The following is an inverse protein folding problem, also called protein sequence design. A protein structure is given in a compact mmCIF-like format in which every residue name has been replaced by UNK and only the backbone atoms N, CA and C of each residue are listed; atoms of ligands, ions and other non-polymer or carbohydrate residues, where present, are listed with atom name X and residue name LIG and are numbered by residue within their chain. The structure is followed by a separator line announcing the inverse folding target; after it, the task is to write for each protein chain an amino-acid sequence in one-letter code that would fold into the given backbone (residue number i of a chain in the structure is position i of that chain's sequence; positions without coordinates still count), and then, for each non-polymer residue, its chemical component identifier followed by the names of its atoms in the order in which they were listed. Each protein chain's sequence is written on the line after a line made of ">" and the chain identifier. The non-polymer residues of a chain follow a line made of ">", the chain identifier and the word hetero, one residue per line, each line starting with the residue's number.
data_IF_816532912489
#
_entry.id   IF_816532912489
#
_cell.length_a   1.000
_cell.length_b   1.000
_cell.length_c   1.000
_cell.angle_alpha   90.00
_cell.angle_beta   90.00
_cell.angle_gamma   90.00
#
_symmetry.space_group_name_H-M   'P 1'
#
loop_
_entity.id
_entity.type
_entity.pdbx_description
1 polymer ?
#
# COMPACT_ATOMS: atom_id res chain seq x y z
N UNK A 1 51.83 38.70 39.37
CA UNK A 1 52.90 38.14 39.72
C UNK A 1 53.49 36.99 39.19
N UNK A 2 54.11 36.87 37.90
CA UNK A 2 55.13 36.64 37.66
C UNK A 2 55.33 34.75 38.35
N UNK A 3 56.76 34.21 36.79
CA UNK A 3 56.75 34.17 35.90
C UNK A 3 57.28 32.84 35.00
N UNK A 4 57.48 32.51 33.87
CA UNK A 4 58.27 31.88 33.05
C UNK A 4 59.40 31.02 33.57
N UNK A 5 59.97 30.10 32.42
CA UNK A 5 61.16 29.39 32.55
C UNK A 5 61.81 28.39 33.14
N UNK A 6 62.88 27.31 32.70
CA UNK A 6 63.55 27.13 31.25
C UNK A 6 63.74 25.67 31.04
N UNK A 7 64.23 25.37 29.17
CA UNK A 7 64.75 24.26 28.91
C UNK A 7 65.97 24.16 29.70
N UNK A 8 67.15 23.56 29.74
CA UNK A 8 67.92 23.01 28.36
C UNK A 8 68.85 21.74 29.02
N UNK A 9 69.25 20.70 27.64
CA UNK A 9 70.40 19.81 27.61
C UNK A 9 71.57 19.61 28.18
N UNK A 10 72.74 18.44 28.31
CA UNK A 10 72.62 17.45 27.18
C UNK A 10 74.13 17.12 27.19
N UNK A 11 74.89 16.05 26.80
CA UNK A 11 75.95 15.56 26.30
C UNK A 11 76.55 14.79 27.69
N UNK A 12 77.57 14.44 27.29
CA UNK A 12 78.26 12.99 26.18
C UNK A 12 79.02 12.40 26.36
N UNK A 13 79.05 10.75 26.02
CA UNK A 13 80.13 9.76 25.21
C UNK A 13 81.29 9.26 26.80
N UNK A 14 81.97 8.55 26.63
CA UNK A 14 82.26 7.41 25.27
C UNK A 14 83.01 6.41 26.20
N UNK A 15 82.73 5.20 24.98
CA UNK A 15 84.19 4.06 25.01
C UNK A 15 83.41 2.48 24.46
N UNK A 16 83.93 2.38 23.10
CA UNK A 16 84.15 1.04 22.79
C UNK A 16 84.39 -0.29 23.14
N UNK A 17 84.67 -1.31 22.65
CA UNK A 17 84.93 -2.00 20.91
C UNK A 17 84.04 -3.07 20.89
N UNK A 18 83.57 -3.88 20.12
CA UNK A 18 84.69 -3.89 18.55
C UNK A 18 83.72 -3.88 17.31
N UNK A 19 84.36 -4.70 16.13
CA UNK A 19 83.63 -4.32 15.28
C UNK A 19 83.97 -6.05 14.48
N UNK A 20 82.78 -6.76 13.51
CA UNK A 20 83.71 -8.05 12.77
C UNK A 20 82.52 -8.07 11.72
N UNK A 21 83.46 -7.41 10.27
CA UNK A 21 82.22 -7.11 9.44
C UNK A 21 82.77 -8.63 8.46
N UNK A 22 81.48 -9.88 8.14
CA UNK A 22 81.32 -10.35 7.39
C UNK A 22 80.44 -10.15 5.82
N UNK A 23 80.69 -10.08 4.75
CA UNK A 23 79.89 -9.56 3.63
C UNK A 23 80.19 -11.07 2.64
N UNK A 24 79.15 -11.93 2.18
CA UNK A 24 78.58 -12.09 1.02
C UNK A 24 77.24 -13.11 0.96
N UNK A 25 76.57 -12.99 0.06
CA UNK A 25 75.06 -13.55 -0.05
C UNK A 25 74.96 -15.05 -0.20
N UNK A 26 73.60 -15.63 0.19
CA UNK A 26 73.32 -16.10 -1.41
C UNK A 26 71.80 -15.74 -1.24
N UNK A 27 71.16 -15.92 -2.87
CA UNK A 27 69.69 -15.77 -3.48
C UNK A 27 68.94 -15.83 -2.04
N UNK A 28 67.76 -14.51 -2.51
CA UNK A 28 66.46 -14.99 -1.91
C UNK A 28 65.86 -15.33 -3.49
N UNK A 29 65.50 -16.69 -3.54
CA UNK A 29 64.50 -16.60 -4.59
C UNK A 29 63.16 -16.31 -4.84
N UNK A 30 62.71 -16.31 -5.92
CA UNK A 30 61.28 -15.40 -6.33
C UNK A 30 60.14 -16.23 -5.63
N UNK A 31 60.19 -16.00 -4.43
CA UNK A 31 58.65 -15.89 -3.95
C UNK A 31 57.66 -14.73 -4.42
N UNK A 32 57.18 -14.89 -5.42
CA UNK A 32 56.06 -14.12 -5.84
C UNK A 32 55.06 -14.86 -5.26
N UNK A 33 54.63 -14.59 -3.89
CA UNK A 33 53.74 -14.92 -3.63
C UNK A 33 52.89 -13.39 -3.79
N UNK A 34 51.81 -13.74 -5.22
CA UNK A 34 50.97 -13.07 -5.32
C UNK A 34 49.70 -12.33 -3.74
N UNK A 35 50.04 -11.54 -3.39
CA UNK A 35 49.36 -10.96 -2.31
C UNK A 35 47.74 -11.21 -2.37
N UNK A 36 47.13 -12.06 -1.57
CA UNK A 36 45.80 -11.97 -2.17
C UNK A 36 45.03 -11.09 -1.74
N UNK A 37 44.54 -10.19 -2.91
CA UNK A 37 43.98 -9.11 -2.36
C UNK A 37 42.48 -9.26 -1.83
N UNK A 38 42.63 -9.75 -0.71
CA UNK A 38 41.19 -9.49 0.26
C UNK A 38 40.20 -8.70 -0.40
N UNK A 39 39.07 -8.78 -0.88
CA UNK A 39 37.85 -8.02 -1.00
C UNK A 39 36.46 -8.53 -0.40
N UNK A 40 35.38 -7.83 -0.18
CA UNK A 40 34.36 -7.63 -0.30
C UNK A 40 33.45 -7.32 -1.55
N UNK A 41 32.73 -7.73 -1.45
CA UNK A 41 31.82 -7.56 -2.59
C UNK A 41 30.29 -7.34 -2.20
N UNK A 42 29.73 -6.06 -2.46
CA UNK A 42 28.04 -5.94 -2.02
C UNK A 42 27.16 -5.68 -2.80
N UNK A 43 25.84 -6.26 -3.22
CA UNK A 43 25.14 -6.42 -4.48
C UNK A 43 23.93 -5.85 -4.21
N UNK A 44 23.66 -4.73 -4.68
CA UNK A 44 22.75 -3.53 -5.06
C UNK A 44 21.65 -3.83 -5.59
N UNK A 45 19.89 -4.60 -5.68
CA UNK A 45 19.48 -4.20 -4.64
C UNK A 45 20.03 -5.47 -3.76
N UNK A 46 19.75 -5.09 -2.52
CA UNK A 46 20.26 -6.55 -1.60
C UNK A 46 19.06 -7.41 -1.40
N UNK A 47 17.97 -7.34 -1.58
CA UNK A 47 16.51 -8.02 -1.58
C UNK A 47 15.88 -7.54 -2.49
N UNK A 48 15.31 -8.17 -3.39
CA UNK A 48 14.04 -7.62 -4.36
C UNK A 48 12.70 -8.16 -5.08
N UNK A 49 12.27 -8.06 -5.77
CA UNK A 49 11.19 -8.52 -6.20
C UNK A 49 10.67 -8.54 -7.76
N UNK A 50 10.77 -9.38 -8.72
CA UNK A 50 10.08 -9.03 -10.07
C UNK A 50 8.81 -9.79 -9.96
N UNK A 51 7.70 -9.07 -10.36
CA UNK A 51 6.46 -9.74 -10.63
C UNK A 51 6.74 -9.82 -11.86
N UNK A 52 5.96 -11.22 -12.25
CA UNK A 52 5.07 -11.75 -13.45
C UNK A 52 6.70 -12.41 -13.96
N UNK A 53 6.07 -12.79 -14.57
CA UNK A 53 7.08 -14.10 -16.28
C UNK A 53 7.66 -12.70 -16.71
N UNK A 54 9.25 -12.98 -17.18
CA UNK A 54 9.63 -11.67 -18.38
C UNK A 54 9.92 -10.56 -17.41
N UNK A 55 9.28 -10.34 -16.69
CA UNK A 55 9.74 -8.65 -15.96
C UNK A 55 11.16 -8.69 -15.18
N UNK A 56 11.75 -8.09 -15.45
CA UNK A 56 13.36 -7.41 -15.23
C UNK A 56 13.84 -6.81 -14.32
N UNK A 57 14.92 -6.81 -13.41
CA UNK A 57 15.75 -5.94 -12.19
C UNK A 57 17.64 -6.03 -12.64
N UNK A 58 17.93 -4.79 -12.86
CA UNK A 58 19.26 -4.93 -12.51
C UNK A 58 20.01 -4.82 -11.39
N UNK A 59 21.45 -5.62 -11.23
CA UNK A 59 21.71 -5.85 -10.10
C UNK A 59 22.92 -4.77 -10.12
N UNK A 60 23.30 -4.50 -9.41
CA UNK A 60 24.82 -3.64 -9.19
C UNK A 60 26.10 -3.89 -8.27
N UNK A 61 27.24 -4.51 -8.42
CA UNK A 61 28.12 -4.95 -7.71
C UNK A 61 29.40 -4.03 -7.49
N UNK A 62 29.51 -3.99 -6.21
CA UNK A 62 30.92 -3.01 -5.71
C UNK A 62 31.58 -3.89 -4.85
N UNK A 63 33.11 -3.50 -5.40
CA UNK A 63 34.06 -4.42 -4.64
C UNK A 63 34.62 -3.85 -3.98
N UNK A 64 35.68 -3.57 -2.86
CA UNK A 64 36.65 -2.80 -2.12
C UNK A 64 37.28 -4.22 -1.20
N UNK A 65 38.47 -3.31 -1.17
CA UNK A 65 39.63 -3.81 -0.37
C UNK A 65 39.74 -3.67 0.90
N UNK A 66 40.69 -4.35 1.75
CA UNK A 66 40.70 -4.08 3.32
C UNK A 66 40.72 -2.67 3.81
N UNK A 67 40.90 -1.51 3.12
CA UNK A 67 40.60 -0.17 3.33
C UNK A 67 39.76 0.35 2.87
N UNK A 68 38.76 -0.36 2.15
CA UNK A 68 37.48 0.21 1.73
C UNK A 68 37.26 1.26 0.64
N UNK A 69 38.59 1.03 -0.10
CA UNK A 69 39.07 1.70 -1.59
C UNK A 69 38.43 0.92 -2.47
N UNK A 70 37.66 1.50 -3.52
CA UNK A 70 37.24 0.97 -4.33
C UNK A 70 37.98 0.15 -5.31
N UNK A 71 37.79 -1.41 -5.52
CA UNK A 71 38.47 -2.60 -6.20
C UNK A 71 38.11 -2.61 -7.82
N UNK A 72 38.62 -2.29 -8.81
CA UNK A 72 38.40 -2.56 -10.26
C UNK A 72 38.43 -4.07 -10.51
N UNK A 73 37.69 -4.79 -11.00
CA UNK A 73 37.76 -5.78 -11.45
C UNK A 73 36.38 -6.57 -12.25
N UNK A 74 36.72 -7.43 -13.46
CA UNK A 74 35.03 -7.83 -14.16
C UNK A 74 34.47 -8.38 -13.38
N UNK A 75 32.96 -8.31 -13.28
CA UNK A 75 31.80 -8.67 -12.08
C UNK A 75 31.30 -9.90 -13.40
N UNK A 76 31.28 -11.31 -12.40
CA UNK A 76 30.63 -12.22 -13.36
C UNK A 76 29.59 -12.39 -12.12
N UNK A 77 27.94 -12.79 -12.96
CA UNK A 77 26.97 -13.29 -12.40
C UNK A 77 26.54 -14.31 -12.65
N UNK A 78 25.95 -14.80 -11.13
CA UNK A 78 25.43 -16.05 -11.53
C UNK A 78 23.79 -16.39 -10.73
N UNK A 79 22.99 -16.81 -11.19
CA UNK A 79 21.95 -17.05 -10.34
C UNK A 79 21.74 -18.74 -9.96
N UNK A 80 21.38 -19.07 -8.66
CA UNK A 80 20.93 -20.19 -8.04
C UNK A 80 20.23 -21.32 -8.47
N UNK A 81 19.43 -20.57 -9.30
CA UNK A 81 18.09 -21.96 -10.06
C UNK A 81 18.15 -20.75 -11.60
N UNK A 82 18.61 -21.27 -12.80
CA UNK A 82 17.75 -20.26 -13.98
C UNK A 82 16.47 -21.01 -14.44
N UNK A 83 15.74 -21.60 -13.79
CA UNK A 83 14.42 -22.26 -14.03
C UNK A 83 13.98 -20.86 -13.20
N UNK A 84 14.08 -20.57 -12.24
CA UNK A 84 13.14 -19.46 -11.49
C UNK A 84 13.85 -18.10 -12.02
N UNK A 85 15.01 -17.54 -12.14
CA UNK A 85 15.20 -16.73 -12.73
C UNK A 85 16.61 -16.53 -13.41
N UNK A 86 17.36 -16.12 -14.79
CA UNK A 86 18.13 -15.74 -15.54
C UNK A 86 18.90 -14.39 -14.74
N UNK A 87 20.36 -14.40 -15.09
CA UNK A 87 21.00 -13.09 -15.08
C UNK A 87 21.95 -13.14 -16.15
N UNK A 88 22.27 -12.09 -16.66
CA UNK A 88 22.99 -11.67 -17.81
C UNK A 88 24.89 -11.15 -17.03
N UNK A 89 25.60 -10.97 -18.16
CA UNK A 89 26.51 -10.40 -17.69
C UNK A 89 27.07 -9.22 -17.50
N UNK A 90 25.62 -8.66 -17.38
CA UNK A 90 25.65 -6.75 -16.89
C UNK A 90 24.99 -6.41 -15.63
N UNK A 91 24.33 -7.89 -15.18
CA UNK A 91 23.81 -7.71 -13.83
C UNK A 91 22.24 -8.08 -13.95
N UNK A 92 21.71 -7.44 -15.48
CA UNK A 92 20.35 -7.51 -15.68
C UNK A 92 19.44 -8.93 -15.21
N UNK A 93 18.74 -9.32 -14.33
CA UNK A 93 18.15 -10.43 -14.43
C UNK A 93 16.51 -10.36 -15.09
N UNK A 94 16.53 -11.60 -15.07
CA UNK A 94 14.88 -11.66 -15.82
C UNK A 94 14.25 -13.00 -15.13
N UNK A 95 13.09 -12.61 -14.89
CA UNK A 95 12.35 -13.57 -14.13
C UNK A 95 11.58 -14.82 -15.19
N UNK A 96 11.30 -15.97 -14.82
CA UNK A 96 11.53 -17.27 -15.51
C UNK A 96 9.92 -17.81 -14.83
N UNK A 97 10.01 -18.01 -13.64
CA UNK A 97 9.17 -19.01 -12.59
C UNK A 97 8.84 -18.08 -11.61
N UNK A 98 7.60 -18.47 -10.93
CA UNK A 98 7.20 -18.10 -9.38
C UNK A 98 8.01 -19.03 -8.30
N UNK A 99 9.30 -18.34 -7.57
CA UNK A 99 9.88 -18.93 -6.75
C UNK A 99 11.22 -17.81 -6.07
N UNK A 100 12.22 -18.28 -5.59
CA UNK A 100 13.25 -17.62 -4.92
C UNK A 100 14.51 -17.61 -5.49
N UNK A 101 15.26 -17.10 -5.89
CA UNK A 101 16.89 -17.43 -6.17
C UNK A 101 17.90 -16.66 -5.21
N UNK A 102 19.32 -16.81 -5.00
CA UNK A 102 20.25 -16.30 -4.70
C UNK A 102 21.03 -15.46 -5.97
N UNK A 103 21.14 -14.18 -6.33
CA UNK A 103 21.50 -13.67 -7.25
C UNK A 103 23.20 -13.73 -6.91
N UNK A 104 24.29 -13.85 -7.66
CA UNK A 104 25.99 -13.98 -6.51
C UNK A 104 26.63 -12.87 -7.99
N UNK A 105 27.29 -12.15 -7.58
CA UNK A 105 28.21 -11.29 -8.06
C UNK A 105 29.82 -11.93 -7.49
N UNK A 106 30.74 -12.10 -8.85
CA UNK A 106 31.89 -13.19 -8.36
C UNK A 106 32.76 -11.74 -8.82
N UNK A 107 34.02 -11.11 -8.03
CA UNK A 107 35.36 -10.15 -8.57
C UNK A 107 36.02 -10.49 -8.14
N UNK A 108 37.27 -10.73 -8.79
CA UNK A 108 38.55 -11.27 -8.31
C UNK A 108 38.60 -12.20 -7.53
N UNK A 109 37.38 -13.30 -7.44
CA UNK A 109 37.39 -14.45 -6.92
C UNK A 109 36.48 -14.44 -5.23
N UNK A 110 36.55 -13.12 -4.85
CA UNK A 110 35.47 -12.50 -4.28
C UNK A 110 34.11 -12.30 -4.12
N UNK A 111 32.69 -12.75 -3.93
CA UNK A 111 31.71 -12.96 -3.59
C UNK A 111 30.75 -11.88 -2.83
N UNK A 112 29.70 -11.38 -3.19
CA UNK A 112 28.86 -10.94 -3.15
C UNK A 112 27.08 -11.46 -3.33
N UNK A 113 26.44 -11.07 -2.46
CA UNK A 113 24.82 -12.29 -3.15
C UNK A 113 23.79 -11.23 -2.61
N UNK A 114 22.62 -11.53 -3.49
CA UNK A 114 21.55 -10.37 -3.24
C UNK A 114 20.16 -11.38 -3.28
N UNK A 115 19.27 -11.24 -2.94
CA UNK A 115 17.67 -12.20 -2.90
C UNK A 115 16.83 -12.04 -3.81
N UNK A 116 17.09 -13.02 -4.76
CA UNK A 116 15.48 -12.08 -5.98
C UNK A 116 14.36 -13.32 -5.84
N UNK A 117 12.94 -12.56 -5.78
CA UNK A 117 11.94 -13.29 -5.58
C UNK A 117 11.03 -12.72 -6.66
N UNK A 118 10.68 -13.65 -7.55
CA UNK A 118 9.79 -13.77 -8.74
C UNK A 118 8.66 -14.21 -8.60
N UNK A 119 7.65 -13.34 -8.24
CA UNK A 119 6.13 -13.44 -7.89
C UNK A 119 5.30 -13.83 -9.39
N UNK A 120 4.57 -14.72 -9.36
CA UNK A 120 3.29 -15.12 -10.30
C UNK A 120 2.51 -15.20 -8.76
N UNK A 121 1.15 -14.67 -9.34
CA UNK A 121 -0.35 -14.82 -8.27
C UNK A 121 -0.76 -16.36 -8.99
N UNK A 122 -0.87 -17.04 -8.44
CA UNK A 122 -1.62 -18.28 -8.61
C UNK A 122 -3.12 -18.02 -9.27
N UNK A 123 -3.38 -18.80 -10.39
CA UNK A 123 -4.06 -19.11 -11.85
C UNK A 123 -5.16 -19.63 -11.26
N UNK A 124 -6.56 -18.29 -10.77
CA UNK A 124 -7.72 -18.71 -10.34
C UNK A 124 -8.58 -18.02 -11.32
N UNK A 125 -9.48 -19.95 -11.79
CA UNK A 125 -9.89 -20.37 -13.31
C UNK A 125 -11.73 -19.66 -12.74
N UNK A 126 -11.78 -19.20 -11.52
CA UNK A 126 -13.58 -18.85 -10.59
C UNK A 126 -13.00 -18.18 -9.48
N UNK A 127 -13.65 -17.31 -9.35
CA UNK A 127 -13.23 -16.30 -8.06
C UNK A 127 -14.97 -16.93 -7.04
N UNK A 128 -14.91 -17.69 -6.02
CA UNK A 128 -15.94 -18.39 -5.29
C UNK A 128 -16.56 -17.17 -4.56
N UNK A 129 -17.47 -17.37 -4.18
CA UNK A 129 -18.27 -16.27 -3.18
C UNK A 129 -17.98 -16.53 -1.66
N UNK A 130 -17.42 -15.71 -0.86
CA UNK A 130 -16.85 -16.16 0.77
C UNK A 130 -16.25 -16.81 0.63
N UNK A 131 -15.27 -17.21 -0.49
CA UNK A 131 -13.64 -17.84 -0.50
C UNK A 131 -12.79 -16.68 -0.09
N UNK A 132 -12.06 -16.64 0.48
CA UNK A 132 -10.73 -15.99 1.13
C UNK A 132 -9.06 -16.05 0.39
N UNK A 133 -9.47 -15.24 -0.86
CA UNK A 133 -8.26 -14.77 -1.81
C UNK A 133 -7.04 -14.16 -1.20
N UNK A 134 -5.53 -14.66 -0.93
CA UNK A 134 -4.44 -13.58 -0.33
C UNK A 134 -3.44 -13.44 -1.46
N UNK A 135 -3.25 -12.33 -1.67
CA UNK A 135 -1.94 -11.76 -1.79
C UNK A 135 -0.80 -12.10 -1.55
N UNK A 136 0.47 -11.73 -2.58
CA UNK A 136 1.74 -11.91 -2.06
C UNK A 136 2.23 -12.07 -0.28
N UNK A 137 2.25 -12.89 0.28
CA UNK A 137 2.49 -13.02 2.10
C UNK A 137 1.07 -12.72 2.40
N UNK A 138 0.08 -12.77 1.99
CA UNK A 138 -1.36 -12.33 2.67
C UNK A 138 -1.44 -10.59 2.69
N UNK A 139 -0.22 -10.07 2.31
CA UNK A 139 -0.39 -8.76 2.35
C UNK A 139 -1.67 -8.02 2.31
N UNK A 140 -2.67 -8.23 1.10
CA UNK A 140 -3.86 -7.98 0.62
C UNK A 140 -5.09 -9.04 0.50
N UNK A 141 -5.89 -8.96 1.19
CA UNK A 141 -7.24 -9.84 1.02
C UNK A 141 -8.78 -10.02 0.40
N UNK A 142 -8.83 -10.43 -0.95
CA UNK A 142 -10.15 -10.68 -1.47
C UNK A 142 -11.26 -11.32 -1.20
N UNK A 143 -12.55 -11.22 -0.67
CA UNK A 143 -13.27 -11.76 -0.55
C UNK A 143 -14.52 -11.53 -1.46
N UNK A 144 -14.62 -12.70 -2.45
CA UNK A 144 -15.61 -12.01 -3.90
C UNK A 144 -17.38 -11.86 -3.03
N UNK A 145 -17.76 -11.05 -3.13
CA UNK A 145 -19.42 -11.25 -3.07
C UNK A 145 -20.36 -12.02 -3.84
N UNK A 146 -21.13 -11.82 -3.88
CA UNK A 146 -22.14 -11.47 -4.82
C UNK A 146 -23.77 -10.76 -4.88
N UNK A 147 -22.89 -9.42 -3.86
CA UNK A 147 -24.37 -8.34 -4.31
C UNK A 147 -23.83 -7.15 -5.05
N UNK A 148 -24.44 -6.52 -5.39
CA UNK A 148 -23.46 -5.26 -6.35
C UNK A 148 -23.39 -3.91 -5.43
N UNK A 149 -22.40 -4.63 -4.73
CA UNK A 149 -21.67 -3.63 -3.65
C UNK A 149 -20.22 -4.44 -3.29
N UNK A 150 -19.30 -3.13 -3.88
CA UNK A 150 -17.97 -3.61 -3.00
C UNK A 150 -17.70 -2.82 -2.04
N UNK A 151 -16.95 -3.13 -1.06
CA UNK A 151 -16.29 -2.51 -0.08
C UNK A 151 -14.59 -2.72 0.22
N UNK A 152 -14.06 -1.56 0.52
CA UNK A 152 -12.63 -1.65 0.85
C UNK A 152 -12.17 -0.98 1.76
N UNK A 153 -10.88 -1.62 2.55
CA UNK A 153 -10.31 -1.44 4.42
C UNK A 153 -8.64 -1.16 3.67
N UNK A 154 -8.64 0.02 3.35
CA UNK A 154 -6.69 0.14 2.89
C UNK A 154 -6.37 0.65 4.38
N UNK A 155 -6.80 0.84 5.40
CA UNK A 155 -5.61 1.06 6.23
C UNK A 155 -5.94 0.96 7.69
N UNK A 156 -6.70 -0.34 7.86
CA UNK A 156 -6.82 -1.16 9.15
C UNK A 156 -5.76 -2.09 9.85
N UNK A 157 -4.91 -2.27 8.37
CA UNK A 157 -4.02 -3.39 8.55
C UNK A 157 -2.37 -3.04 9.66
N UNK A 158 -1.86 -3.70 10.47
CA UNK A 158 -0.54 -3.80 10.89
C UNK A 158 0.23 -4.47 10.94
N UNK A 159 0.53 -5.11 9.29
CA UNK A 159 1.49 -5.99 9.70
C UNK A 159 2.98 -5.05 9.03
N UNK A 160 4.21 -5.23 9.75
CA UNK A 160 5.22 -4.24 9.92
C UNK A 160 6.48 -5.26 9.21
N UNK A 161 6.27 -5.55 7.75
CA UNK A 161 7.42 -6.77 7.36
C UNK A 161 8.98 -6.26 7.52
N UNK A 162 9.81 -6.55 7.51
CA UNK A 162 10.89 -5.85 6.97
C UNK A 162 11.65 -6.24 5.80
N UNK A 163 11.07 -6.53 4.68
CA UNK A 163 11.32 -6.64 3.34
C UNK A 163 10.72 -5.14 2.33
N UNK A 164 9.98 -4.52 3.43
CA UNK A 164 9.06 -3.22 3.13
C UNK A 164 9.69 -1.89 3.81
N UNK A 165 10.16 -0.92 3.42
CA UNK A 165 10.99 0.02 4.62
C UNK A 165 9.39 0.72 4.99
N UNK A 166 9.66 1.26 5.87
CA UNK A 166 8.70 2.56 5.99
C UNK A 166 8.74 3.78 5.45
N UNK A 167 7.30 3.77 5.17
CA UNK A 167 7.51 5.50 4.16
C UNK A 167 8.30 6.31 5.00
N UNK A 168 8.27 7.61 4.14
CA UNK A 168 9.36 8.56 4.21
C UNK A 168 8.36 10.15 4.48
N UNK A 169 7.13 9.64 3.23
CA UNK A 169 6.45 11.11 3.61
C UNK A 169 5.19 10.32 3.41
N UNK A 170 4.19 11.79 2.79
CA UNK A 170 2.63 11.04 3.12
C UNK A 170 2.00 11.08 5.20
N UNK A 171 0.76 10.74 4.85
CA UNK A 171 0.12 10.27 5.90
C UNK A 171 0.37 8.84 6.49
N UNK A 172 1.00 8.18 7.60
CA UNK A 172 1.02 7.28 7.95
C UNK A 172 0.45 6.36 8.99
N UNK A 173 -0.69 6.97 9.91
CA UNK A 173 -1.63 6.94 10.81
C UNK A 173 -2.19 5.99 10.01
N UNK A 174 -2.46 4.43 11.09
CA UNK A 174 -3.50 3.65 11.04
C UNK A 174 -5.20 4.00 11.43
N UNK A 175 -5.91 3.29 11.06
CA UNK A 175 -7.00 3.79 10.47
C UNK A 175 -7.66 2.42 11.74
N UNK A 176 -7.61 2.78 12.91
CA UNK A 176 -7.51 1.47 13.89
C UNK A 176 -8.73 0.70 13.88
N UNK A 177 -9.48 -0.18 13.46
CA UNK A 177 -10.14 -1.65 13.58
C UNK A 177 -11.20 -1.46 12.58
N UNK A 178 -11.03 -0.42 11.65
CA UNK A 178 -11.07 -0.70 10.40
C UNK A 178 -11.61 -2.15 9.55
N UNK A 179 -10.30 -2.91 9.74
CA UNK A 179 -10.21 -4.17 8.60
C UNK A 179 -11.17 -5.54 9.43
N UNK A 180 -11.39 -5.12 11.08
CA UNK A 180 -12.59 -5.56 11.65
C UNK A 180 -13.82 -5.05 11.36
N UNK A 181 -14.10 -4.23 10.76
CA UNK A 181 -15.05 -3.21 10.40
C UNK A 181 -15.82 -3.29 9.20
N UNK A 182 -14.99 -3.85 8.23
CA UNK A 182 -15.18 -4.04 7.07
C UNK A 182 -16.17 -5.64 6.77
N UNK A 183 -15.18 -6.65 7.84
CA UNK A 183 -15.88 -7.97 7.92
C UNK A 183 -17.05 -8.48 8.65
N UNK A 184 -17.16 -7.08 10.08
CA UNK A 184 -18.16 -7.17 10.66
C UNK A 184 -19.42 -6.42 9.71
N UNK A 185 -19.60 -5.59 8.59
CA UNK A 185 -20.00 -5.00 8.21
C UNK A 185 -20.66 -6.66 6.72
N UNK A 186 -19.47 -6.70 6.33
CA UNK A 186 -20.00 -8.53 5.61
C UNK A 186 -20.86 -9.33 5.93
N UNK A 187 -20.78 -9.62 7.53
CA UNK A 187 -21.45 -10.49 8.25
C UNK A 187 -22.63 -10.16 8.20
N UNK A 188 -23.06 -8.25 8.75
CA UNK A 188 -24.00 -7.95 8.51
C UNK A 188 -24.94 -7.95 7.48
N UNK A 189 -24.00 -7.97 6.38
CA UNK A 189 -25.35 -8.26 5.28
C UNK A 189 -25.51 -9.97 4.82
N UNK A 190 -24.69 -10.45 5.43
CA UNK A 190 -25.03 -11.97 5.38
C UNK A 190 -26.01 -12.47 6.09
N UNK A 191 -25.95 -11.78 7.61
CA UNK A 191 -27.26 -11.95 8.21
C UNK A 191 -28.33 -11.61 8.08
N UNK A 192 -28.59 -10.66 7.80
CA UNK A 192 -29.67 -9.57 6.64
C UNK A 192 -30.15 -9.93 4.90
N UNK A 193 -29.54 -10.85 4.70
CA UNK A 193 -29.66 -11.27 3.23
C UNK A 193 -29.68 -12.23 2.89
N UNK A 194 -28.54 -13.47 3.36
CA UNK A 194 -27.85 -14.24 3.48
C UNK A 194 -26.71 -14.20 2.09
N UNK A 195 -26.81 -13.33 2.14
CA UNK A 195 -25.78 -12.70 0.84
C UNK A 195 -24.79 -11.90 1.14
N UNK A 196 -23.49 -11.76 -0.02
CA UNK A 196 -22.03 -10.78 0.87
C UNK A 196 -21.90 -9.74 -0.55
N UNK A 197 -21.42 -8.76 0.22
CA UNK A 197 -20.81 -7.68 -0.67
C UNK A 197 -19.13 -8.01 -0.89
N UNK A 198 -18.64 -7.95 -1.86
CA UNK A 198 -17.10 -7.94 -1.96
C UNK A 198 -16.52 -7.26 -1.39
N UNK A 199 -14.84 -7.94 -0.52
CA UNK A 199 -14.51 -7.20 0.29
C UNK A 199 -13.02 -7.34 0.41
N UNK A 200 -12.42 -6.10 -0.35
CA UNK A 200 -11.11 -5.86 -0.01
C UNK A 200 -10.39 -5.51 0.94
N UNK A 201 -9.02 -5.82 1.37
CA UNK A 201 -8.41 -5.84 2.73
C UNK A 201 -7.14 -5.53 2.42
N UNK A 202 -6.21 -4.39 2.73
CA UNK A 202 -4.79 -4.50 3.43
C UNK A 202 -4.69 -4.77 4.65
N UNK A 203 -4.07 -5.64 4.94
CA UNK A 203 -3.22 -6.01 5.99
C UNK A 203 -1.89 -5.49 6.57
N UNK A 204 -1.02 -4.71 5.60
CA UNK A 204 -0.26 -4.07 6.09
C UNK A 204 -0.89 -2.67 6.38
N UNK A 205 0.51 -2.22 7.38
CA UNK A 205 -0.12 -1.20 8.56
C UNK A 205 0.28 0.31 7.32
N UNK A 206 0.11 1.24 7.54
CA UNK A 206 -0.66 2.23 6.37
C UNK A 206 0.98 3.04 6.62
N UNK A 207 1.83 3.00 7.34
CA UNK A 207 3.38 3.26 7.31
C UNK A 207 4.39 2.66 6.40
N UNK A 208 3.32 1.43 5.94
CA UNK A 208 4.37 0.24 5.13
C UNK A 208 4.16 0.70 3.51
N UNK A 209 2.56 0.86 3.27
CA UNK A 209 1.85 0.78 2.39
C UNK A 209 0.78 1.80 2.37
N UNK A 210 0.12 2.96 1.78
CA UNK A 210 -1.37 3.40 1.39
C UNK A 210 -2.01 3.29 0.41
N UNK A 211 -2.49 2.24 0.41
CA UNK A 211 -3.12 2.06 -0.66
C UNK A 211 -4.23 2.81 -0.92
N UNK A 212 -4.74 3.71 -0.01
CA UNK A 212 -5.78 5.22 -0.97
C UNK A 212 -4.31 6.05 -1.33
N UNK A 213 -3.36 6.01 -1.93
CA UNK A 213 -2.68 6.90 -2.59
C UNK A 213 -2.34 6.47 -3.96
N UNK A 214 -1.77 7.46 -4.89
CA UNK A 214 -1.11 6.83 -6.03
C UNK A 214 0.24 5.89 -5.86
N UNK A 215 0.55 5.30 -6.63
CA UNK A 215 1.97 4.35 -6.48
C UNK A 215 3.04 4.91 -5.78
N UNK A 216 3.04 6.42 -6.16
CA UNK A 216 4.67 6.59 -6.19
C UNK A 216 4.61 7.23 -4.59
N UNK A 217 3.77 7.84 -4.08
CA UNK A 217 2.95 7.96 -2.26
C UNK A 217 3.03 6.85 -1.70
N UNK A 218 2.49 6.08 -2.50
CA UNK A 218 1.36 4.56 -1.69
C UNK A 218 2.51 4.11 -1.39
N UNK A 219 3.91 2.88 -1.74
CA UNK A 219 4.64 2.39 -2.39
C UNK A 219 6.45 3.34 -2.00
N UNK A 220 6.25 3.84 -2.58
CA UNK A 220 7.83 4.87 -2.66
C UNK A 220 8.57 3.91 -3.19
N UNK A 221 8.64 3.36 -4.50
CA UNK A 221 9.60 2.30 -5.39
C UNK A 221 9.79 1.26 -4.70
N UNK A 222 9.22 1.20 -3.48
CA UNK A 222 9.82 -0.35 -2.75
C UNK A 222 8.55 -1.84 -3.43
N UNK A 223 9.30 -2.21 -4.48
CA UNK A 223 8.62 -3.63 -5.35
C UNK A 223 7.97 -4.37 -4.40
N UNK A 224 7.66 -4.77 -3.58
CA UNK A 224 7.36 -5.18 -2.40
C UNK A 224 6.00 -4.85 -2.08
N UNK A 225 5.71 -3.52 -2.05
CA UNK A 225 5.09 -2.72 -1.50
C UNK A 225 3.73 -2.00 -3.14
N UNK A 226 4.41 -2.10 -4.01
CA UNK A 226 3.96 -1.74 -5.04
C UNK A 226 3.59 -2.99 -5.91
N UNK A 227 4.01 -4.57 -5.58
CA UNK A 227 3.14 -5.65 -5.64
C UNK A 227 1.57 -5.85 -4.99
N UNK A 228 1.48 -5.56 -3.74
CA UNK A 228 0.49 -5.37 -2.86
C UNK A 228 -0.56 -4.14 -3.11
N UNK A 229 0.40 -2.98 -3.42
CA UNK A 229 -0.44 -2.41 -3.91
C UNK A 229 -1.02 -2.94 -5.39
N UNK A 230 -0.43 -3.30 -6.14
CA UNK A 230 -1.18 -3.69 -7.40
C UNK A 230 -2.75 -4.76 -7.00
N UNK A 231 -2.18 -6.00 -6.05
CA UNK A 231 -3.07 -6.39 -5.66
C UNK A 231 -4.39 -5.84 -5.22
N UNK A 232 -4.53 -5.16 -4.28
CA UNK A 232 -5.51 -4.27 -3.58
C UNK A 232 -6.11 -3.71 -4.73
N UNK A 233 -5.66 -2.57 -5.44
CA UNK A 233 -6.25 -1.59 -6.73
C UNK A 233 -6.85 -2.70 -7.74
N UNK A 234 -6.50 -4.02 -8.28
CA UNK A 234 -6.46 -5.02 -9.32
C UNK A 234 -7.71 -6.14 -8.68
N UNK A 235 -7.61 -6.16 -7.49
CA UNK A 235 -9.16 -7.00 -6.75
C UNK A 235 -10.58 -6.19 -6.21
N UNK A 236 -9.85 -4.49 -6.41
CA UNK A 236 -11.42 -2.98 -6.31
C UNK A 236 -11.89 -3.51 -7.79
N UNK A 237 -10.73 -3.69 -8.51
CA UNK A 237 -11.19 -3.53 -10.03
C UNK A 237 -11.79 -4.51 -10.45
N UNK A 238 -11.42 -5.46 -10.33
CA UNK A 238 -12.29 -7.17 -10.56
C UNK A 238 -13.49 -6.84 -10.09
N UNK A 239 -13.67 -6.62 -8.72
CA UNK A 239 -14.86 -6.84 -8.29
C UNK A 239 -16.22 -5.44 -8.75
N UNK A 240 -15.57 -4.22 -9.22
CA UNK A 240 -16.39 -3.57 -9.91
C UNK A 240 -16.77 -4.22 -11.16
N UNK A 241 -15.81 -5.09 -11.88
CA UNK A 241 -16.22 -5.67 -13.16
C UNK A 241 -17.41 -6.88 -13.40
N UNK A 242 -17.20 -7.34 -11.62
CA UNK A 242 -17.94 -8.58 -11.82
C UNK A 242 -19.32 -8.01 -11.57
N UNK A 243 -19.40 -6.99 -10.08
CA UNK A 243 -20.92 -5.80 -10.38
C UNK A 243 -21.60 -5.42 -11.65
N UNK A 244 -20.92 -4.81 -12.62
CA UNK A 244 -21.14 -4.84 -13.83
C UNK A 244 -21.46 -5.71 -14.39
N UNK A 245 -21.22 -6.92 -14.69
CA UNK A 245 -21.61 -7.67 -15.31
C UNK A 245 -22.88 -8.19 -14.91
N UNK A 246 -23.01 -8.51 -13.68
CA UNK A 246 -23.69 -9.76 -12.96
C UNK A 246 -25.21 -8.49 -12.87
N UNK A 247 -24.93 -7.42 -12.64
CA UNK A 247 -26.00 -5.94 -12.08
C UNK A 247 -26.40 -4.83 -12.61
N UNK A 248 -24.98 -4.77 -14.40
CA UNK A 248 -25.56 -3.60 -14.74
C UNK A 248 -24.94 -2.18 -14.51
N UNK A 249 -25.04 -2.07 -12.83
CA UNK A 249 -24.70 -1.07 -11.80
C UNK A 249 -24.56 -1.36 -10.45
N UNK A 250 -23.32 -0.18 -9.85
CA UNK A 250 -23.64 -0.70 -8.37
C UNK A 250 -22.95 0.16 -7.15
N UNK A 251 -22.81 -0.06 -6.19
CA UNK A 251 -21.60 1.03 -5.56
C UNK A 251 -20.39 0.20 -4.83
N UNK A 252 -19.52 1.42 -4.65
CA UNK A 252 -18.35 0.91 -3.77
C UNK A 252 -18.36 1.82 -3.01
N UNK A 253 -17.57 1.48 -1.38
CA UNK A 253 -17.48 1.94 -0.45
C UNK A 253 -16.09 1.93 -0.18
N UNK A 254 -15.27 3.13 0.31
CA UNK A 254 -13.94 2.71 1.23
C UNK A 254 -14.06 3.57 2.41
N UNK A 255 -13.75 2.48 3.36
CA UNK A 255 -14.00 2.43 4.82
C UNK A 255 -12.88 3.05 5.42
N UNK A 256 -12.65 4.20 5.96
CA UNK A 256 -11.81 4.87 6.47
C UNK A 256 -12.21 5.18 8.15
N UNK A 257 -11.02 5.61 8.46
CA UNK A 257 -11.04 5.92 10.34
C UNK A 257 -10.94 6.90 10.69
N UNK A 258 -11.23 8.81 10.35
CA UNK A 258 -10.96 9.56 11.02
C UNK A 258 -10.59 9.92 12.54
N UNK A 259 -10.55 10.65 13.18
CA UNK A 259 -10.30 11.30 14.72
C UNK A 259 -10.59 13.09 14.64
N UNK A 260 -11.26 13.41 14.24
CA UNK A 260 -12.10 14.96 14.42
C UNK A 260 -12.85 14.73 15.35
N UNK A 261 -13.11 15.93 15.91
CA UNK A 261 -13.94 16.44 17.47
C UNK A 261 -15.29 15.92 17.59
N UNK A 262 -15.81 15.67 16.50
CA UNK A 262 -17.29 15.64 16.31
C UNK A 262 -17.54 13.92 15.97
N UNK A 263 -18.10 13.38 17.03
CA UNK A 263 -18.64 12.04 16.95
C UNK A 263 -19.66 12.36 15.51
N UNK A 264 -19.47 11.34 14.72
CA UNK A 264 -20.48 11.48 13.10
C UNK A 264 -19.28 11.07 12.06
N UNK A 265 -19.83 10.34 10.61
CA UNK A 265 -19.36 9.72 9.77
C UNK A 265 -19.36 10.73 9.03
N UNK A 266 -18.34 10.86 8.48
CA UNK A 266 -18.20 12.09 6.81
C UNK A 266 -18.15 11.13 5.65
N UNK A 267 -19.04 10.97 4.79
CA UNK A 267 -19.79 10.68 3.53
C UNK A 267 -18.85 11.53 2.31
N UNK A 268 -17.83 11.22 1.63
CA UNK A 268 -16.91 11.60 1.11
C UNK A 268 -17.02 11.20 -1.14
N UNK A 269 -17.87 12.25 -1.18
CA UNK A 269 -18.15 12.69 -2.94
C UNK A 269 -17.55 12.60 -3.65
N UNK A 270 -16.24 12.86 -3.67
CA UNK A 270 -14.59 14.20 -4.15
C UNK A 270 -15.83 15.47 -4.54
N UNK A 271 -16.92 16.33 -3.21
CA UNK A 271 -16.88 17.05 -3.16
C UNK A 271 -16.13 17.82 -2.25
N UNK A 272 -15.60 19.21 -2.07
CA UNK A 272 -14.99 20.04 -1.14
C UNK A 272 -16.10 19.82 0.04
N UNK A 273 -15.56 20.65 0.92
CA UNK A 273 -16.15 21.19 2.14
C UNK A 273 -16.81 22.41 1.49
N UNK A 274 -16.19 23.57 1.05
CA UNK A 274 -16.62 24.22 0.24
C UNK A 274 -17.75 24.71 -1.06
N UNK A 275 -17.71 23.33 -1.39
CA UNK A 275 -19.05 22.89 -2.02
C UNK A 275 -19.97 22.22 -1.53
N UNK A 276 -19.72 21.67 -0.17
CA UNK A 276 -20.87 20.84 0.27
C UNK A 276 -21.67 21.72 0.85
N UNK A 277 -21.03 22.89 1.50
CA UNK A 277 -21.74 23.86 2.13
C UNK A 277 -22.47 25.01 1.30
N UNK A 278 -22.71 24.63 0.08
CA UNK A 278 -23.80 25.60 -0.52
C UNK A 278 -25.31 25.44 -0.84
N UNK A 279 -25.77 25.68 -0.95
CA UNK A 279 -27.57 25.93 -1.18
C UNK A 279 -27.60 24.58 -2.28
N UNK A 280 -28.87 24.08 -1.98
CA UNK A 280 -29.36 22.92 -3.07
C UNK A 280 -29.06 23.27 -4.78
N UNK A 281 -29.46 24.73 -5.09
CA UNK A 281 -29.24 25.07 -6.49
C UNK A 281 -27.92 24.43 -7.12
N UNK A 282 -26.89 25.52 -6.64
CA UNK A 282 -25.47 25.36 -6.97
C UNK A 282 -25.24 23.81 -6.88
N UNK A 283 -25.30 22.95 -5.98
CA UNK A 283 -25.10 21.41 -5.99
C UNK A 283 -26.02 20.55 -6.75
N UNK A 284 -27.14 21.18 -7.45
CA UNK A 284 -28.07 20.34 -8.56
C UNK A 284 -27.62 21.17 -10.09
N UNK A 285 -26.91 21.50 -10.14
CA UNK A 285 -26.02 22.45 -11.03
C UNK A 285 -25.25 20.59 -11.84
N UNK A 286 -25.44 20.59 -12.94
CA UNK A 286 -24.35 19.07 -13.90
C UNK A 286 -23.64 19.39 -14.08
N UNK A 287 -22.46 20.44 -13.43
CA UNK A 287 -21.02 20.40 -13.81
C UNK A 287 -20.42 20.28 -12.31
N UNK A 288 -21.04 20.26 -11.58
CA UNK A 288 -20.31 19.40 -9.73
C UNK A 288 -21.27 18.34 -9.52
N UNK A 289 -22.55 17.66 -10.18
CA UNK A 289 -22.69 15.91 -10.82
C UNK A 289 -21.01 15.58 -11.46
N UNK A 290 -20.92 16.18 -11.94
CA UNK A 290 -19.71 15.66 -13.18
C UNK A 290 -18.62 15.83 -12.51
N UNK A 291 -17.95 15.91 -11.55
CA UNK A 291 -16.86 15.97 -10.70
C UNK A 291 -16.93 15.32 -9.17
N UNK A 292 -18.00 14.63 -9.24
CA UNK A 292 -18.16 13.59 -7.89
C UNK A 292 -17.86 12.00 -8.67
N UNK A 293 -17.97 11.57 -7.34
CA UNK A 293 -17.20 9.70 -7.12
C UNK A 293 -18.89 9.06 -7.80
N UNK A 294 -20.34 9.65 -7.44
CA UNK A 294 -21.26 9.13 -7.79
C UNK A 294 -22.10 9.97 -9.32
N UNK A 295 -21.21 10.44 -10.03
CA UNK A 295 -21.61 11.15 -11.34
C UNK A 295 -22.50 9.90 -11.83
N UNK A 296 -22.61 8.37 -11.78
CA UNK A 296 -24.09 7.86 -12.55
C UNK A 296 -24.71 7.88 -12.21
N UNK A 297 -25.17 7.80 -11.33
CA UNK A 297 -26.17 7.82 -9.86
C UNK A 297 -26.75 9.07 -10.21
N UNK A 298 -25.64 10.20 -10.23
CA UNK A 298 -26.47 11.89 -10.29
C UNK A 298 -26.95 11.95 -11.31
N UNK A 299 -26.30 11.65 -12.84
CA UNK A 299 -26.95 12.12 -14.04
C UNK A 299 -28.37 11.37 -14.10
N UNK A 300 -28.78 10.24 -13.70
CA UNK A 300 -29.46 9.42 -14.15
C UNK A 300 -30.97 9.57 -12.95
N UNK A 301 -30.78 9.90 -12.10
CA UNK A 301 -31.64 10.20 -10.98
C UNK A 301 -33.04 10.96 -11.08
N UNK A 302 -34.05 10.62 -10.67
CA UNK A 302 -35.11 11.71 -10.80
C UNK A 302 -35.09 12.48 -10.25
N UNK A 303 -34.19 12.58 -8.89
CA UNK A 303 -34.24 12.84 -7.92
C UNK A 303 -33.27 14.57 -8.18
N UNK A 304 -33.23 15.63 -7.84
CA UNK A 304 -32.09 16.66 -7.46
C UNK A 304 -30.94 16.24 -6.88
N UNK A 305 -29.17 16.41 -7.44
CA UNK A 305 -28.74 16.01 -6.69
C UNK A 305 -28.37 16.50 -5.53
N UNK A 306 -28.10 17.55 -5.13
CA UNK A 306 -28.62 17.62 -3.44
C UNK A 306 -29.49 16.76 -2.00
N UNK A 307 -30.54 15.88 -3.06
CA UNK A 307 -31.68 15.01 -2.44
C UNK A 307 -30.35 13.69 -1.97
N UNK A 308 -29.42 13.57 -3.23
CA UNK A 308 -28.80 11.90 -2.90
C UNK A 308 -28.25 12.19 -1.66
N UNK A 309 -27.33 13.61 -1.85
CA UNK A 309 -26.30 13.58 -0.94
C UNK A 309 -26.88 14.25 0.58
N UNK A 310 -28.06 14.48 0.62
CA UNK A 310 -28.84 14.94 2.11
C UNK A 310 -29.83 14.85 2.04
N UNK A 311 -30.62 14.73 0.92
CA UNK A 311 -32.09 14.39 1.38
C UNK A 311 -32.29 12.79 2.23
N UNK A 312 -33.95 12.68 2.42
CA UNK A 312 -34.01 11.75 3.41
C UNK A 312 -33.72 10.37 3.01
N UNK A 313 -33.75 10.17 1.58
CA UNK A 313 -33.57 9.25 1.15
C UNK A 313 -31.43 8.95 0.20
N UNK A 314 -31.01 10.15 1.11
CA UNK A 314 -29.58 9.59 0.41
C UNK A 314 -28.92 8.44 1.68
N UNK A 315 -27.69 8.24 1.34
CA UNK A 315 -27.13 7.17 2.34
C UNK A 315 -26.91 7.70 3.93
N UNK A 316 -26.68 9.34 4.02
CA UNK A 316 -26.85 9.98 5.13
C UNK A 316 -28.39 9.70 5.76
N UNK A 317 -28.92 10.45 4.93
CA UNK A 317 -30.52 10.31 5.62
C UNK A 317 -30.99 8.52 6.22
N UNK A 318 -30.44 7.50 5.34
CA UNK A 318 -30.94 5.92 6.14
C UNK A 318 -29.92 5.84 7.31
N UNK A 319 -28.93 6.12 7.24
CA UNK A 319 -27.85 6.21 8.46
C UNK A 319 -28.71 6.66 9.65
N UNK A 320 -29.22 8.37 9.06
CA UNK A 320 -29.81 8.84 10.45
C UNK A 320 -31.38 8.16 10.81
N UNK A 321 -31.69 7.70 10.11
CA UNK A 321 -32.77 6.67 10.05
C UNK A 321 -32.55 5.57 11.26
N UNK A 322 -31.23 4.68 11.51
CA UNK A 322 -30.75 3.48 11.93
C UNK A 322 -30.12 4.41 13.17
N UNK A 323 -30.31 5.68 13.23
CA UNK A 323 -29.68 6.68 14.78
C UNK A 323 -28.17 7.12 14.24
N UNK A 324 -27.53 6.57 13.48
CA UNK A 324 -26.00 7.30 12.78
C UNK A 324 -25.84 8.28 12.96
N UNK A 325 -25.15 9.50 13.39
CA UNK A 325 -25.05 10.90 13.01
C UNK A 325 -24.41 10.60 11.64
N UNK A 326 -24.02 11.22 10.47
CA UNK A 326 -23.49 11.10 9.23
C UNK A 326 -23.52 13.05 8.60
N UNK A 327 -22.76 13.27 8.17
CA UNK A 327 -22.57 14.80 7.03
C UNK A 327 -22.38 14.21 5.82
N UNK A 328 -22.86 14.37 4.88
CA UNK A 328 -23.94 15.26 4.73
C UNK A 328 -24.71 14.11 5.04
N UNK A 329 -26.58 14.78 5.62
CA UNK A 329 -27.34 14.21 6.02
C UNK A 329 -28.81 15.23 5.97
N UNK A 330 -30.05 14.54 6.48
CA UNK A 330 -30.98 15.80 6.82
C UNK A 330 -30.71 16.42 8.03
N UNK A 331 -30.18 15.67 9.00
CA UNK A 331 -29.60 15.96 9.77
C UNK A 331 -28.48 17.01 10.37
N UNK A 332 -27.40 16.82 9.32
CA UNK A 332 -26.20 17.60 9.18
C UNK A 332 -26.14 18.02 7.74
N UNK A 333 -26.97 19.19 7.06
CA UNK A 333 -26.74 19.07 6.00
C UNK A 333 -25.26 19.68 5.10
N UNK A 334 -24.14 19.93 6.17
CA UNK A 334 -22.97 20.49 5.46
C UNK A 334 -21.98 20.48 6.92
N UNK A 335 -20.90 20.00 6.60
CA UNK A 335 -19.80 20.68 7.78
C UNK A 335 -19.21 21.75 8.20
N UNK A 336 -19.73 22.73 7.65
CA UNK A 336 -19.64 24.26 7.61
C UNK A 336 -18.20 24.30 7.74
N UNK A 337 -17.51 25.03 8.95
CA UNK A 337 -16.22 25.45 8.86
C UNK A 337 -15.41 24.24 9.96
N UNK A 338 -16.12 23.01 10.21
CA UNK A 338 -15.68 21.64 10.75
C UNK A 338 -14.98 20.92 9.75
N UNK A 339 -13.79 20.11 10.36
CA UNK A 339 -13.06 19.01 9.65
C UNK A 339 -13.84 17.99 8.76
N UNK A 340 -13.46 17.91 7.33
CA UNK A 340 -14.26 16.75 6.85
C UNK A 340 -13.56 16.58 5.53
N UNK A 341 -13.43 14.93 5.35
CA UNK A 341 -12.67 14.45 4.33
C UNK A 341 -13.43 13.87 3.04
N UNK A 342 -13.40 14.77 1.98
CA UNK A 342 -14.25 14.79 0.67
C UNK A 342 -14.21 13.23 -0.06
N UNK A 343 -12.94 12.57 0.29
CA UNK A 343 -13.22 11.09 -0.33
C UNK A 343 -11.66 11.43 -1.22
N UNK A 344 -11.13 10.16 -1.20
CA UNK A 344 -9.42 10.13 -1.50
C UNK A 344 -8.95 9.71 -2.58
N UNK A 345 -8.08 9.29 -2.91
CA UNK A 345 -7.57 7.97 -4.07
C UNK A 345 -8.21 7.10 -4.53
N UNK A 346 -8.69 5.99 -3.84
CA UNK A 346 -9.40 5.34 -4.16
C UNK A 346 -11.10 5.37 -4.46
N UNK A 347 -11.55 6.25 -4.07
CA UNK A 347 -12.36 7.20 -3.95
C UNK A 347 -12.76 7.73 -5.63
N UNK A 348 -11.75 8.55 -6.32
CA UNK A 348 -11.44 8.80 -7.55
C UNK A 348 -11.23 8.03 -8.57
N UNK A 349 -10.52 6.20 -8.38
CA UNK A 349 -10.17 5.65 -8.84
C UNK A 349 -11.48 4.52 -9.28
N UNK A 350 -12.27 4.29 -8.33
CA UNK A 350 -12.97 3.44 -8.06
C UNK A 350 -14.80 4.12 -8.30
N UNK A 351 -14.80 4.88 -7.92
CA UNK A 351 -16.29 5.76 -8.30
C UNK A 351 -16.40 6.08 -9.38
N UNK A 352 -17.09 5.93 -9.74
CA UNK A 352 -17.93 6.91 -11.60
C UNK A 352 -17.59 7.95 -11.40
N UNK A 353 -16.36 8.61 -12.08
CA UNK A 353 -15.99 9.79 -12.28
C UNK A 353 -15.83 10.22 -13.70
N UNK A 354 -16.23 9.50 -14.83
CA UNK A 354 -16.33 9.39 -16.09
C UNK A 354 -17.22 8.95 -16.57
N UNK A 355 -17.61 9.08 -17.97
CA UNK A 355 -18.90 8.73 -18.33
C UNK A 355 -18.18 6.80 -19.44
N UNK A 356 -19.67 6.28 -18.78
CA UNK A 356 -19.20 4.95 -19.07
C UNK A 356 -19.05 3.62 -17.69
N UNK A 357 -18.63 4.52 -16.93
CA UNK A 357 -18.42 3.98 -15.37
C UNK A 357 -19.56 3.99 -14.78
N UNK A 358 -19.95 2.87 -14.20
CA UNK A 358 -21.57 2.26 -13.34
C UNK A 358 -21.60 1.93 -11.68
N UNK A 359 -20.39 1.72 -11.71
CA UNK A 359 -19.86 1.79 -10.03
C UNK A 359 -20.07 3.08 -9.28
N UNK A 360 -21.03 3.58 -8.69
CA UNK A 360 -20.69 4.56 -8.08
C UNK A 360 -19.62 5.15 -6.70
N UNK A 361 -18.86 5.35 -6.52
CA UNK A 361 -17.81 5.84 -5.23
C UNK A 361 -18.62 6.01 -3.94
N UNK A 362 -18.42 5.92 -2.72
CA UNK A 362 -18.63 6.78 -1.78
C UNK A 362 -17.43 6.32 -0.59
N UNK A 363 -16.35 7.44 -0.22
CA UNK A 363 -15.38 7.34 1.30
C UNK A 363 -16.40 7.25 2.47
N UNK A 364 -16.41 6.39 3.31
CA UNK A 364 -17.06 6.58 4.48
C UNK A 364 -15.93 6.94 5.60
N UNK A 365 -15.42 7.85 5.86
CA UNK A 365 -15.05 8.26 7.57
C UNK A 365 -15.56 7.71 8.67
N UNK A 366 -15.11 6.49 9.55
CA UNK A 366 -15.70 6.24 11.00
C UNK A 366 -14.95 7.22 11.91
N UNK A 367 -15.94 7.85 12.76
CA UNK A 367 -15.42 8.21 13.92
C UNK A 367 -15.07 7.40 14.82
N UNK A 368 -14.03 7.08 15.84
CA UNK A 368 -13.62 5.80 16.51
C UNK A 368 -14.52 5.63 17.77
N UNK A 369 -14.68 6.11 18.69
CA UNK A 369 -15.64 6.33 19.49
C UNK A 369 -17.07 5.95 19.16
N UNK A 370 -17.58 4.48 19.66
CA UNK A 370 -19.38 4.07 19.40
C UNK A 370 -19.71 3.35 18.27
N UNK A 371 -18.44 3.87 17.40
CA UNK A 371 -18.63 2.94 15.86
C UNK A 371 -17.53 1.68 15.49
N UNK A 372 -15.78 2.25 15.41
CA UNK A 372 -15.09 0.89 15.91
C UNK A 372 -14.08 0.51 16.66
N UNK A 373 -14.26 1.54 17.77
CA UNK A 373 -13.57 0.51 19.21
C UNK A 373 -13.73 -0.16 19.92
N UNK A 374 -14.81 -1.10 19.64
CA UNK A 374 -14.85 -2.04 20.39
C UNK A 374 -15.70 -3.10 19.27
N UNK A 375 -15.89 -4.36 19.55
CA UNK A 375 -16.29 -5.57 19.24
C UNK A 375 -17.73 -5.29 18.74
N UNK A 376 -18.65 -4.92 19.68
CA UNK A 376 -19.83 -4.40 20.00
C UNK A 376 -20.19 -3.60 19.20
N UNK A 377 -19.53 -2.19 19.38
CA UNK A 377 -19.82 -1.08 18.61
C UNK A 377 -19.73 -1.77 16.95
N UNK A 378 -18.47 -2.17 16.61
CA UNK A 378 -18.34 -2.42 15.71
C UNK A 378 -19.35 -3.66 14.88
N UNK A 379 -19.84 -4.32 15.73
CA UNK A 379 -21.65 -5.68 15.32
C UNK A 379 -22.75 -4.67 15.09
N UNK A 380 -22.64 -3.45 15.99
CA UNK A 380 -24.21 -2.51 16.10
C UNK A 380 -24.33 -2.05 15.48
N UNK A 381 -22.94 -1.10 14.37
CA UNK A 381 -22.82 -0.02 13.65
C UNK A 381 -22.46 -1.01 12.09
N UNK A 382 -22.00 -2.33 12.21
CA UNK A 382 -21.82 -2.77 10.87
C UNK A 382 -23.74 -3.17 10.90
N UNK A 383 -24.17 -3.37 11.49
CA UNK A 383 -25.71 -3.58 11.00
C UNK A 383 -26.69 -2.49 10.58
N UNK A 384 -26.01 -1.60 11.01
CA UNK A 384 -26.97 -0.30 10.75
C UNK A 384 -26.76 0.02 9.60
N UNK A 385 -25.30 -0.06 8.83
CA UNK A 385 -24.61 0.26 8.05
C UNK A 385 -25.30 -0.79 6.76
N UNK A 386 -25.13 -1.73 7.17
CA UNK A 386 -26.08 -3.23 5.78
C UNK A 386 -27.27 -2.64 5.61
N UNK A 387 -27.98 -2.19 6.71
CA UNK A 387 -29.63 -1.36 6.86
C UNK A 387 -29.72 -0.67 6.13
N UNK A 388 -28.59 0.37 6.23
CA UNK A 388 -28.87 1.46 5.02
C UNK A 388 -28.30 1.68 3.72
N UNK A 389 -26.93 0.53 3.69
CA UNK A 389 -26.75 0.92 2.18
C UNK A 389 -27.56 -0.30 1.55
N UNK A 390 -28.46 -1.47 2.22
CA UNK A 390 -29.61 -1.95 1.24
C UNK A 390 -30.95 -1.18 0.94
N UNK A 391 -31.15 -0.33 1.94
CA UNK A 391 -32.29 0.67 1.31
C UNK A 391 -32.02 2.03 0.16
N UNK A 392 -30.62 2.20 0.64
CA UNK A 392 -30.74 2.89 -0.78
C UNK A 392 -30.36 2.20 -2.54
N UNK A 393 -29.26 1.10 -2.03
CA UNK A 393 -29.84 0.89 -3.00
C UNK A 393 -31.31 -0.10 -3.74
N UNK A 394 -31.56 -0.03 -2.67
CA UNK A 394 -33.29 -0.75 -3.52
C UNK A 394 -34.09 0.93 -3.89
N UNK A 395 -33.89 2.05 -3.28
CA UNK A 395 -34.45 3.09 -3.46
C UNK A 395 -33.83 4.00 -5.06
N UNK A 396 -32.24 3.65 -5.12
CA UNK A 396 -31.44 4.23 -5.90
C UNK A 396 -31.76 4.05 -7.42
N UNK A 397 -31.04 2.53 -7.14
CA UNK A 397 -30.80 0.97 -8.42
C UNK A 397 -31.99 0.17 -8.79
N UNK A 398 -32.86 0.05 -7.77
CA UNK A 398 -34.26 -0.28 -7.53
C UNK A 398 -33.96 -2.22 -7.34
N UNK A 399 -32.86 -2.74 -7.12
CA UNK A 399 -32.63 -3.71 -7.16
C UNK A 399 -31.73 -3.53 -6.01
N UNK A 400 -31.28 -5.20 -5.20
CA UNK A 400 -30.39 -5.18 -3.93
C UNK A 400 -29.80 -6.19 -3.78
N UNK A 401 -30.71 -7.40 -4.39
CA UNK A 401 -30.41 -8.56 -4.43
C UNK A 401 -30.71 -9.26 -5.99
N UNK A 402 -30.07 -10.65 -6.47
CA UNK A 402 -30.52 -10.75 -8.17
C UNK A 402 -32.21 -11.02 -7.98
N UNK A 403 -32.58 -10.89 -9.17
CA UNK A 403 -34.16 -11.99 -9.76
C UNK A 403 -34.40 -13.07 -8.92
#
# INVERSE_FOLDING_TARGET
>A
MRETHLRTWGGRAPATVALLVALASPACGGNGATEVRSLTVSVEPSSTLIAGVGGTVDFAAVARDLNGALAAGETTWQSSDLSIATVNSTGLAVGVASGIVTITATVEGATGTARLEVYVPDAVSAYEVGTSYLGRNGYVQYVPGDLPVVLSAPHGGGFTPSEIPNRTFGVTGTDRNTAELILAVRDAFLEQTGRSPHVIISHLARVKLDPNREIVEAAQDDPFAEQAWHEFQDWISLARETVQEDFDRGMYFDLHGHGHDIDRLELGYLLSRSELNQADTPLDALAVVASTSIRDLGRDSPLPFSQLLRGPTSLGGYLQLEGVRSVPSPGDLSPGDDDYFSGGYNTRQHGSVSDGEVVSGIQIEHHFSGLRDTDENRRTYAAQLGRAIRLFMIQHYGFFEPS
#
